data_IF_705077928574
#
_entry.id   IF_705077928574
#
_cell.length_a   1.000
_cell.length_b   1.000
_cell.length_c   1.000
_cell.angle_alpha   90.00
_cell.angle_beta   90.00
_cell.angle_gamma   90.00
#
_symmetry.space_group_name_H-M   'P 1'
#
loop_
_entity.id
_entity.type
_entity.pdbx_description
1 polymer ?
#
# COMPACT_ATOMS: atom_id res chain seq x y z
N UNK A 1 -17.83 -9.58 16.43
CA UNK A 1 -18.56 -9.08 15.53
C UNK A 1 -18.06 -7.81 14.74
N UNK A 2 -17.71 -7.96 13.55
CA UNK A 2 -17.11 -6.08 13.04
C UNK A 2 -18.15 -5.84 12.39
N UNK A 3 -18.70 -4.46 12.06
CA UNK A 3 -19.80 -4.30 11.59
C UNK A 3 -19.33 -3.25 10.51
N UNK A 4 -18.79 -2.46 10.54
CA UNK A 4 -18.16 -2.04 9.83
C UNK A 4 -16.77 -1.98 9.35
N UNK A 5 -15.45 -1.92 8.79
CA UNK A 5 -14.51 -1.82 8.80
C UNK A 5 -13.77 -1.08 7.48
N UNK A 6 -12.87 0.11 7.96
CA UNK A 6 -12.17 0.34 7.33
C UNK A 6 -10.47 0.49 7.17
N UNK A 7 -9.85 -0.26 5.77
CA UNK A 7 -8.16 -0.94 5.96
C UNK A 7 -7.79 -1.23 4.56
N UNK A 8 -6.91 -1.12 4.62
CA UNK A 8 -6.00 -1.65 3.68
C UNK A 8 -6.30 -2.97 2.96
N UNK A 9 -6.08 -2.70 1.71
CA UNK A 9 -6.43 -3.70 1.20
C UNK A 9 -5.58 -4.87 1.10
N UNK A 10 -4.37 -4.98 1.73
CA UNK A 10 -3.07 -5.80 1.89
C UNK A 10 -3.58 -6.42 2.78
N UNK A 11 -4.57 -6.33 3.99
CA UNK A 11 -5.55 -7.05 4.73
C UNK A 11 -6.22 -8.34 4.14
N UNK A 12 -6.88 -7.98 3.02
CA UNK A 12 -7.78 -8.55 2.67
C UNK A 12 -7.33 -9.55 2.33
N UNK A 13 -5.96 -9.28 1.58
CA UNK A 13 -5.57 -9.85 0.57
C UNK A 13 -5.08 -11.79 0.50
N UNK A 14 -5.29 -12.09 1.71
CA UNK A 14 -5.27 -13.56 2.20
C UNK A 14 -6.06 -14.67 2.05
N UNK A 15 -7.69 -13.67 2.23
CA UNK A 15 -8.31 -14.66 1.73
C UNK A 15 -8.87 -14.69 0.34
N UNK A 16 -9.06 -12.73 -0.52
CA UNK A 16 -9.18 -12.70 -1.87
C UNK A 16 -7.78 -12.02 -2.60
N UNK A 17 -7.81 -13.02 -2.90
CA UNK A 17 -6.04 -13.28 -4.03
C UNK A 17 -5.75 -12.16 -4.90
N UNK A 18 -7.03 -11.69 -5.22
CA UNK A 18 -7.05 -10.73 -6.05
C UNK A 18 -6.22 -9.17 -5.77
N UNK A 19 -6.88 -9.02 -4.75
CA UNK A 19 -6.47 -8.07 -3.55
C UNK A 19 -5.14 -7.23 -3.69
N UNK A 20 -3.84 -8.83 -3.85
CA UNK A 20 -2.65 -8.40 -4.07
C UNK A 20 -1.92 -7.72 -5.49
N UNK A 21 -3.17 -7.94 -6.09
CA UNK A 21 -3.05 -6.68 -7.74
C UNK A 21 -2.23 -5.28 -6.89
N UNK A 22 -2.77 -4.50 -6.24
CA UNK A 22 -1.93 -3.32 -5.83
C UNK A 22 -0.71 -3.83 -5.42
N UNK A 23 -0.34 -4.77 -4.77
CA UNK A 23 0.57 -5.23 -4.42
C UNK A 23 1.53 -6.00 -5.32
N UNK A 24 1.38 -5.84 -6.82
CA UNK A 24 2.47 -6.33 -7.33
C UNK A 24 3.62 -5.26 -7.46
N UNK A 25 4.78 -5.78 -6.96
CA UNK A 25 5.51 -4.64 -7.20
C UNK A 25 5.78 -3.64 -8.73
N UNK A 26 5.95 -2.23 -8.12
CA UNK A 26 5.92 -1.49 -9.35
C UNK A 26 5.06 -1.45 -10.32
N UNK A 27 3.86 -2.46 -10.38
CA UNK A 27 2.58 -2.15 -11.44
C UNK A 27 1.74 -0.56 -11.81
N UNK A 28 1.88 0.07 -10.09
CA UNK A 28 1.39 1.05 -10.31
C UNK A 28 2.10 2.28 -10.30
N UNK A 29 2.05 2.97 -11.07
CA UNK A 29 3.43 3.92 -11.12
C UNK A 29 3.19 5.30 -10.13
N UNK A 30 2.03 6.19 -10.09
CA UNK A 30 1.37 7.05 -9.24
C UNK A 30 -0.03 7.27 -9.58
N UNK A 31 -0.24 7.92 -8.26
CA UNK A 31 -1.52 8.33 -8.17
C UNK A 31 -2.80 7.99 -9.30
N UNK A 32 -2.44 9.10 -10.34
CA UNK A 32 -3.22 9.01 -11.83
C UNK A 32 -3.44 7.55 -12.09
N UNK A 33 -2.00 5.89 -11.80
CA UNK A 33 -2.81 4.90 -12.12
C UNK A 33 -3.36 4.58 -11.35
N UNK A 34 -3.25 4.52 -9.91
CA UNK A 34 -3.91 4.04 -8.83
C UNK A 34 -5.70 4.61 -9.13
N UNK A 35 -5.88 6.28 -9.55
CA UNK A 35 -7.13 6.17 -9.74
C UNK A 35 -7.81 5.33 -10.68
N UNK A 36 -7.06 5.40 -12.14
CA UNK A 36 -7.78 4.08 -12.88
C UNK A 36 -8.04 2.70 -12.41
N UNK A 37 -6.96 2.56 -11.42
CA UNK A 37 -7.82 0.78 -10.99
C UNK A 37 -8.64 1.21 -10.22
N UNK A 38 -8.47 1.98 -9.22
CA UNK A 38 -9.67 2.08 -8.54
C UNK A 38 -11.11 2.86 -9.00
N UNK A 39 -11.39 3.46 -9.64
CA UNK A 39 -12.21 4.26 -10.51
C UNK A 39 -13.06 3.58 -11.28
N UNK A 40 -12.20 2.73 -12.18
CA UNK A 40 -12.25 1.97 -13.34
C UNK A 40 -13.21 0.71 -13.12
N UNK A 41 -12.93 -0.05 -14.10
CA UNK A 41 -13.62 -1.51 -14.39
C UNK A 41 -13.06 -2.54 -13.30
N UNK A 42 -11.59 -2.41 -13.39
CA UNK A 42 -10.56 -3.19 -12.00
C UNK A 42 -11.36 -3.29 -10.49
N UNK A 43 -11.67 -2.19 -10.18
CA UNK A 43 -12.53 -1.42 -8.89
C UNK A 43 -13.75 -2.07 -8.68
N UNK A 44 -14.07 -2.12 -9.74
CA UNK A 44 -15.69 -2.74 -9.74
C UNK A 44 -15.52 -3.94 -9.57
N UNK A 45 -14.82 -4.63 -10.53
CA UNK A 45 -14.55 -6.58 -10.26
C UNK A 45 -13.83 -6.61 -9.11
N UNK A 46 -13.03 -5.92 -8.53
CA UNK A 46 -12.25 -6.56 -6.94
C UNK A 46 -13.99 -6.21 -6.01
N UNK A 47 -14.95 -5.26 -6.22
CA UNK A 47 -15.71 -4.86 -5.31
C UNK A 47 -16.77 -6.25 -5.67
N UNK A 48 -17.19 -6.93 -6.76
CA UNK A 48 -17.51 -8.05 -7.06
C UNK A 48 -17.15 -9.22 -6.23
N UNK A 49 -15.72 -9.16 -6.42
CA UNK A 49 -15.26 -10.28 -5.73
C UNK A 49 -15.69 -9.88 -3.95
N UNK A 50 -14.99 -8.81 -3.72
CA UNK A 50 -15.25 -9.13 -2.42
C UNK A 50 -17.24 -9.14 -1.67
N UNK A 51 -17.65 -8.41 -2.49
CA UNK A 51 -19.20 -8.83 -1.94
C UNK A 51 -19.63 -10.82 -1.97
N UNK A 52 -18.83 -11.40 -2.58
CA UNK A 52 -19.07 -12.62 -2.44
C UNK A 52 -18.41 -13.17 -1.60
N UNK A 53 -17.53 -12.27 -0.87
CA UNK A 53 -17.24 -12.81 0.88
C UNK A 53 -17.59 -12.19 1.70
N UNK A 54 -18.63 -12.17 1.92
CA UNK A 54 -20.35 -12.20 2.73
C UNK A 54 -20.11 -10.40 3.24
N UNK A 55 -19.16 -9.33 2.48
CA UNK A 55 -19.10 -7.62 3.04
C UNK A 55 -19.74 -7.20 1.61
N UNK A 56 -20.36 -6.25 2.08
CA UNK A 56 -20.81 -5.39 1.24
C UNK A 56 -19.40 -4.25 1.12
N UNK A 57 -19.05 -3.79 -0.39
CA UNK A 57 -17.80 -2.92 -0.33
C UNK A 57 -18.43 -1.38 -0.82
N UNK A 58 -18.05 -0.29 -0.32
CA UNK A 58 -18.72 1.31 -0.06
C UNK A 58 -17.85 1.97 -1.31
N UNK A 59 -17.18 1.88 -0.75
CA UNK A 59 -16.17 3.16 -1.59
C UNK A 59 -14.35 2.34 -1.19
N UNK A 60 -12.79 2.91 -2.43
CA UNK A 60 -11.88 2.44 -2.20
C UNK A 60 -11.42 4.56 -1.45
N UNK A 61 -10.86 3.88 -0.69
CA UNK A 61 -9.75 5.21 -0.30
C UNK A 61 -8.11 5.06 -0.82
N UNK A 62 -7.49 5.92 -0.10
CA UNK A 62 -6.11 5.92 0.07
C UNK A 62 -5.20 5.62 1.33
N UNK A 63 -4.49 4.88 1.15
CA UNK A 63 -3.53 4.82 2.62
C UNK A 63 -1.91 5.45 1.72
N UNK A 64 -1.94 5.24 0.73
CA UNK A 64 -0.41 5.79 -0.09
C UNK A 64 0.73 5.07 -0.67
N UNK A 65 0.88 5.22 -1.40
CA UNK A 65 2.55 4.81 -2.14
C UNK A 65 3.02 4.19 -0.94
N UNK A 66 3.88 2.84 -0.77
CA UNK A 66 4.29 2.33 0.67
C UNK A 66 6.16 2.58 0.05
N UNK A 67 6.73 3.36 0.78
CA UNK A 67 7.67 3.72 1.22
C UNK A 67 8.98 3.16 1.92
N UNK A 68 10.12 2.84 1.41
CA UNK A 68 11.06 2.04 2.59
C UNK A 68 11.33 2.90 3.44
N UNK A 69 11.66 2.75 4.97
CA UNK A 69 12.13 3.28 5.93
C UNK A 69 13.33 2.34 6.67
N UNK A 70 14.37 2.66 7.25
CA UNK A 70 15.49 1.93 7.53
C UNK A 70 16.14 2.98 8.65
N UNK A 71 16.87 2.57 9.61
CA UNK A 71 18.02 2.92 10.66
C UNK A 71 19.28 2.59 10.48
N UNK A 72 19.82 2.45 9.08
CA UNK A 72 21.08 1.80 8.97
C UNK A 72 21.84 2.98 7.80
N UNK A 73 21.13 2.99 6.53
CA UNK A 73 21.72 3.43 5.68
C UNK A 73 20.73 4.57 4.28
N UNK A 74 21.18 4.76 3.42
CA UNK A 74 20.21 5.35 2.23
C UNK A 74 20.24 4.16 1.52
N UNK A 75 19.30 3.75 0.65
CA UNK A 75 19.14 2.09 0.02
C UNK A 75 18.88 3.00 -1.53
N UNK A 76 19.33 2.62 -2.15
CA UNK A 76 19.58 3.32 -3.77
C UNK A 76 19.74 1.76 -4.17
N UNK A 77 20.07 0.95 -4.26
CA UNK A 77 20.19 -0.63 -5.13
C UNK A 77 19.61 -1.74 -4.18
N UNK A 78 19.30 -2.90 -4.77
CA UNK A 78 18.83 -4.26 -3.92
C UNK A 78 20.05 -4.66 -3.09
N UNK A 79 21.54 -4.54 -3.88
CA UNK A 79 22.49 -4.86 -2.67
C UNK A 79 22.61 -3.75 -1.27
N UNK A 80 21.90 -2.67 -1.32
CA UNK A 80 21.62 -1.80 -0.27
C UNK A 80 21.08 -2.57 0.56
N UNK A 81 19.60 -3.79 0.60
CA UNK A 81 19.02 -3.95 1.28
C UNK A 81 19.63 -5.77 1.92
N UNK A 82 20.86 -5.83 1.06
CA UNK A 82 21.09 -7.29 1.40
C UNK A 82 21.20 -7.68 3.39
N UNK A 83 20.87 -8.46 3.59
CA UNK A 83 20.93 -8.94 5.21
C UNK A 83 19.98 -7.78 6.22
N UNK A 84 19.27 -6.81 5.51
CA UNK A 84 18.75 -6.36 6.22
C UNK A 84 17.30 -6.52 6.71
N UNK A 85 17.03 -6.63 8.21
CA UNK A 85 15.74 -7.21 8.83
C UNK A 85 14.92 -6.02 8.44
N UNK A 86 13.99 -6.40 7.75
CA UNK A 86 13.01 -5.75 7.03
C UNK A 86 11.74 -6.13 7.77
N UNK A 87 10.58 -5.41 8.81
CA UNK A 87 9.30 -5.59 8.89
C UNK A 87 8.39 -5.52 7.49
N UNK A 88 7.87 -6.36 7.77
CA UNK A 88 6.62 -6.22 6.20
C UNK A 88 5.16 -6.61 7.02
N UNK A 89 4.35 -6.21 6.30
CA UNK A 89 2.70 -6.73 6.80
C UNK A 89 2.59 -8.11 6.23
N UNK A 90 1.53 -8.62 7.09
CA UNK A 90 0.92 -10.05 6.71
C UNK A 90 0.68 -10.81 5.23
N UNK A 91 1.25 -10.38 4.13
CA UNK A 91 1.28 -10.93 3.34
C UNK A 91 2.34 -11.29 2.18
N UNK A 92 2.40 -12.49 2.02
CA UNK A 92 3.40 -13.86 1.38
C UNK A 92 3.87 -12.92 0.07
N UNK A 93 3.35 -12.04 -1.07
CA UNK A 93 3.99 -11.32 -1.68
C UNK A 93 4.94 -10.24 -1.23
N UNK A 94 4.90 -9.77 -0.36
CA UNK A 94 5.70 -9.18 0.86
C UNK A 94 6.92 -9.83 1.00
N UNK A 95 7.00 -11.49 1.51
CA UNK A 95 8.03 -11.89 1.73
C UNK A 95 9.15 -11.86 0.41
N UNK A 96 7.90 -12.49 -0.27
CA UNK A 96 8.89 -13.06 -1.68
C UNK A 96 9.26 -11.89 -2.20
N UNK A 97 8.89 -10.48 -2.43
CA UNK A 97 9.73 -9.20 -3.09
C UNK A 97 10.55 -8.64 -2.28
N UNK A 98 10.58 -8.73 -0.81
CA UNK A 98 11.71 -8.53 0.26
C UNK A 98 13.18 -10.06 -0.27
N UNK A 99 12.69 -10.76 -0.26
CA UNK A 99 13.44 -11.47 -0.27
C UNK A 99 14.13 -11.84 -1.11
N UNK A 100 13.52 -11.13 -2.59
CA UNK A 100 14.37 -11.21 -4.11
C UNK A 100 15.00 -9.67 -3.98
N UNK A 101 14.94 -8.84 -3.42
CA UNK A 101 15.77 -7.67 -2.67
C UNK A 101 16.97 -7.99 -1.97
N UNK A 102 16.93 -9.28 -1.53
CA UNK A 102 17.80 -9.95 -0.48
C UNK A 102 17.81 -9.46 0.82
N UNK A 103 16.94 -8.91 1.30
CA UNK A 103 16.35 -8.78 2.69
C UNK A 103 16.40 -9.47 3.42
N UNK A 104 16.23 -9.54 4.86
CA UNK A 104 15.46 -10.48 5.43
C UNK A 104 14.59 -10.25 6.04
N UNK A 105 13.23 -10.40 5.24
CA UNK A 105 11.47 -9.60 5.76
C UNK A 105 11.16 -10.50 7.08
N UNK A 106 10.72 -9.57 7.96
CA UNK A 106 10.21 -10.60 9.01
C UNK A 106 8.51 -9.88 9.16
N UNK A 107 7.23 -10.82 9.13
CA UNK A 107 6.16 -10.52 9.13
C UNK A 107 5.55 -10.28 10.72
N UNK A 108 5.41 -8.93 10.61
CA UNK A 108 4.74 -8.64 12.37
C UNK A 108 3.44 -7.59 11.93
N UNK A 109 2.65 -8.12 13.29
CA UNK A 109 1.63 -6.52 13.17
C UNK A 109 1.82 -5.44 13.33
N UNK A 110 1.59 -4.21 12.87
CA UNK A 110 1.79 -2.81 13.42
C UNK A 110 1.79 -2.63 14.88
N UNK A 111 0.98 -3.34 15.42
CA UNK A 111 1.47 -3.01 17.08
C UNK A 111 2.92 -3.56 17.26
N UNK A 112 3.11 -4.67 17.13
CA UNK A 112 4.53 -5.40 17.28
C UNK A 112 5.69 -4.30 16.24
N UNK A 113 5.12 -4.29 15.31
CA UNK A 113 6.35 -3.41 14.68
C UNK A 113 6.86 -2.13 15.11
N UNK A 114 6.41 -1.33 15.90
CA UNK A 114 6.60 -0.54 16.51
C UNK A 114 7.50 -0.32 17.64
N UNK A 115 7.52 -1.29 18.79
CA UNK A 115 8.38 -1.87 19.55
C UNK A 115 9.98 -2.87 19.16
N UNK A 116 9.37 -2.81 17.87
CA UNK A 116 10.38 -4.02 17.53
C UNK A 116 11.67 -2.98 16.32
N UNK A 117 10.84 -1.98 16.39
CA UNK A 117 11.71 -0.27 15.27
C UNK A 117 12.75 -0.04 16.20
N UNK A 118 12.13 0.36 17.88
CA UNK A 118 12.22 1.54 18.97
C UNK A 118 13.82 0.64 19.78
N UNK A 119 13.72 -1.21 19.29
CA UNK A 119 14.62 -1.66 20.12
C UNK A 119 15.32 -2.40 19.62
N UNK A 120 15.52 -2.56 17.86
CA UNK A 120 16.46 -2.39 16.60
C UNK A 120 16.01 -4.17 16.52
N UNK A 121 14.77 -4.60 16.84
CA UNK A 121 14.95 -5.78 16.61
C UNK A 121 14.90 -6.07 14.75
N UNK A 122 14.23 -5.35 14.29
CA UNK A 122 13.97 -4.64 12.89
C UNK A 122 15.24 -3.44 12.51
N UNK A 123 16.24 -3.83 11.13
CA UNK A 123 16.12 -2.41 10.77
C UNK A 123 15.19 -1.31 10.18
N UNK A 124 14.16 -2.00 9.77
CA UNK A 124 13.69 -0.89 8.69
C UNK A 124 12.00 -1.50 8.92
N UNK A 125 11.22 -1.12 7.73
CA UNK A 125 10.00 -1.21 7.71
C UNK A 125 9.56 -0.49 5.82
N UNK A 126 8.48 -0.85 5.89
CA UNK A 126 7.59 0.34 4.70
C UNK A 126 6.03 0.23 4.70
N UNK A 127 6.10 0.98 4.75
CA UNK A 127 4.35 2.30 4.78
C UNK A 127 4.43 3.70 3.98
N UNK A 128 2.95 3.71 3.85
CA UNK A 128 3.22 5.20 3.52
C UNK A 128 3.89 5.97 4.25
N UNK A 129 4.02 7.46 3.57
CA UNK A 129 4.63 8.66 4.43
C UNK A 129 3.90 9.06 5.52
N UNK A 130 2.18 9.37 4.86
CA UNK A 130 1.62 9.63 6.07
C UNK A 130 1.86 8.99 7.37
N UNK A 131 1.72 7.64 7.37
CA UNK A 131 1.95 6.90 8.56
C UNK A 131 3.38 6.75 9.22
N UNK A 132 4.22 6.49 8.22
CA UNK A 132 5.60 7.26 8.99
C UNK A 132 5.95 8.31 9.69
N UNK A 133 4.39 9.47 9.25
CA UNK A 133 4.41 10.91 10.14
C UNK A 133 4.00 11.02 10.97
N UNK A 134 2.84 10.20 11.47
CA UNK A 134 1.78 9.73 12.48
C UNK A 134 2.00 9.32 13.43
N UNK A 135 2.77 8.42 12.86
CA UNK A 135 3.70 7.30 13.92
C UNK A 135 4.73 7.74 14.38
N UNK A 136 5.14 8.96 13.80
CA UNK A 136 6.71 9.70 14.26
C UNK A 136 7.96 8.80 14.18
N UNK A 137 7.69 7.80 13.07
CA UNK A 137 8.33 6.27 13.15
C UNK A 137 10.13 7.24 13.39
N UNK A 138 10.86 8.65 12.52
CA UNK A 138 11.89 8.92 13.05
C UNK A 138 12.54 8.91 14.45
N UNK A 139 11.45 8.85 15.49
CA UNK A 139 11.52 9.00 16.77
C UNK A 139 11.74 7.14 17.43
N UNK A 140 11.84 6.10 16.25
CA UNK A 140 11.73 4.48 17.03
C UNK A 140 12.86 4.73 15.78
N UNK A 141 14.13 5.17 15.44
CA UNK A 141 15.59 5.20 14.62
C UNK A 141 15.34 5.26 13.40
N UNK A 142 13.80 5.24 12.50
CA UNK A 142 14.32 5.34 10.76
C UNK A 142 14.43 6.69 10.80
N UNK A 143 16.05 6.43 10.50
CA UNK A 143 16.47 7.98 10.01
C UNK A 143 16.86 8.08 8.65
N UNK A 144 16.38 7.08 7.85
CA UNK A 144 16.61 6.93 6.07
C UNK A 144 14.74 6.24 5.46
N UNK A 145 14.69 7.77 4.86
CA UNK A 145 13.48 7.00 3.63
C UNK A 145 13.83 7.04 2.56
N UNK A 146 13.45 6.45 1.45
CA UNK A 146 13.69 5.90 0.50
C UNK A 146 12.02 6.00 -0.20
N UNK A 147 12.26 6.52 -1.68
CA UNK A 147 10.98 7.18 -1.93
C UNK A 147 10.93 6.12 -3.02
N UNK A 148 10.70 4.89 -3.33
CA UNK A 148 10.48 4.13 -4.49
C UNK A 148 9.06 3.67 -4.75
N UNK A 149 8.07 3.92 -4.14
CA UNK A 149 6.84 3.85 -5.18
C UNK A 149 6.58 2.63 -5.41
N UNK A 150 6.92 1.28 -4.56
CA UNK A 150 6.87 0.34 -5.26
C UNK A 150 5.73 -0.69 -4.99
N UNK A 151 4.67 -0.12 -3.94
CA UNK A 151 3.35 -1.15 -4.21
C UNK A 151 2.78 0.40 -3.77
N UNK A 152 1.58 0.52 -4.27
CA UNK A 152 -0.15 1.07 -4.04
C UNK A 152 -0.77 0.60 -2.70
N UNK A 153 -1.24 1.38 -1.99
CA UNK A 153 -2.16 0.52 -1.14
C UNK A 153 -3.52 1.18 -0.86
N UNK A 154 -4.30 1.04 -1.49
CA UNK A 154 -6.00 1.87 -1.38
C UNK A 154 -6.28 1.00 -0.20
N UNK A 155 -6.83 1.75 0.70
CA UNK A 155 -8.30 1.23 1.59
C UNK A 155 -9.38 0.75 0.97
N UNK A 156 -9.91 -0.06 2.06
CA UNK A 156 -11.60 -0.31 1.08
C UNK A 156 -12.81 -0.03 2.36
N UNK A 157 -13.35 0.37 2.13
CA UNK A 157 -14.59 0.63 2.72
C UNK A 157 -15.51 -0.63 2.88
N UNK A 158 -15.98 -1.00 4.06
CA UNK A 158 -16.64 -2.28 3.70
C UNK A 158 -18.11 -2.44 5.20
N UNK A 159 -19.06 -2.87 4.63
CA UNK A 159 -19.92 -3.21 5.67
C UNK A 159 -20.05 -4.43 5.91
N UNK A 160 -20.09 -5.57 6.96
CA UNK A 160 -20.82 -7.20 6.97
C UNK A 160 -22.31 -6.82 6.46
N UNK A 161 -22.75 -7.79 5.36
CA UNK A 161 -23.39 -8.26 5.02
C UNK A 161 -24.91 -8.61 5.70
N UNK A 162 -24.40 -9.24 6.67
CA UNK A 162 -25.41 -9.80 7.96
C UNK A 162 -25.76 -8.58 8.64
N UNK A 163 -25.28 -7.46 8.70
CA UNK A 163 -25.63 -5.44 9.40
C UNK A 163 -26.30 -5.08 8.33
N UNK A 164 -25.76 -5.18 6.89
CA UNK A 164 -26.34 -4.27 6.35
C UNK A 164 -27.45 -5.10 5.82
N UNK A 165 -28.41 -6.24 5.99
CA UNK A 165 -29.53 -6.36 5.73
C UNK A 165 -30.83 -6.54 6.39
N UNK A 166 -30.28 -5.65 7.91
CA UNK A 166 -31.09 -5.19 8.95
C UNK A 166 -31.15 -4.04 8.86
N UNK A 167 -30.40 -3.36 7.85
CA UNK A 167 -30.91 -1.51 7.80
C UNK A 167 -31.64 -1.32 7.23
N UNK A 168 -32.70 -0.43 7.11
CA UNK A 168 -33.87 0.46 6.53
C UNK A 168 -33.11 1.11 4.71
N UNK A 169 -33.49 0.66 3.71
CA UNK A 169 -33.09 1.23 2.42
C UNK A 169 -32.57 3.02 2.90
N UNK A 170 -33.11 3.83 3.51
CA UNK A 170 -32.89 4.84 4.31
C UNK A 170 -31.41 5.14 4.60
N UNK A 171 -30.91 3.91 5.75
CA UNK A 171 -29.94 3.75 6.44
C UNK A 171 -28.58 3.43 5.09
N UNK A 172 -28.93 2.39 4.47
CA UNK A 172 -27.98 1.91 3.28
C UNK A 172 -27.62 2.65 2.22
N UNK A 173 -28.22 4.19 1.80
CA UNK A 173 -28.19 4.57 0.60
C UNK A 173 -27.78 5.62 1.77
N UNK A 174 -27.57 6.30 2.84
CA UNK A 174 -26.88 7.47 3.93
C UNK A 174 -25.23 7.02 3.75
N UNK A 175 -25.28 5.66 4.51
CA UNK A 175 -24.20 4.93 4.46
C UNK A 175 -23.16 4.75 3.49
N UNK A 176 -23.82 4.46 2.60
CA UNK A 176 -22.79 4.19 1.11
C UNK A 176 -22.53 5.64 0.76
N UNK A 177 -23.19 6.84 0.74
CA UNK A 177 -23.84 8.26 0.56
C UNK A 177 -21.97 8.58 1.14
N UNK A 178 -22.29 8.53 2.62
CA UNK A 178 -20.85 8.77 3.74
C UNK A 178 -19.80 8.08 3.30
N UNK A 179 -19.88 7.18 3.27
CA UNK A 179 -18.68 6.23 2.80
C UNK A 179 -18.03 6.73 1.68
N UNK A 180 -18.20 6.85 0.75
CA UNK A 180 -18.05 7.71 -0.73
C UNK A 180 -17.70 8.73 -0.53
N UNK A 181 -18.41 9.92 0.19
CA UNK A 181 -17.43 10.90 0.65
C UNK A 181 -16.40 10.94 1.63
N UNK A 182 -16.11 10.31 2.58
CA UNK A 182 -15.47 9.94 3.22
C UNK A 182 -13.81 9.42 2.54
N UNK A 183 -14.09 8.54 1.67
CA UNK A 183 -13.45 7.84 0.96
C UNK A 183 -12.87 8.92 -0.44
N UNK A 184 -13.40 9.93 -0.66
CA UNK A 184 -13.19 11.09 -1.71
C UNK A 184 -12.26 12.01 -1.21
N UNK A 185 -12.96 12.48 0.34
CA UNK A 185 -11.64 13.55 1.28
C UNK A 185 -10.50 12.67 1.48
N UNK A 186 -10.52 11.57 1.42
CA UNK A 186 -9.38 10.70 2.37
C UNK A 186 -8.43 10.72 0.91
N UNK A 187 -8.68 10.50 -0.15
CA UNK A 187 -7.77 10.40 -1.31
C UNK A 187 -7.35 12.26 -1.74
N UNK A 188 -7.77 13.02 -0.78
CA UNK A 188 -7.32 14.44 -0.85
C UNK A 188 -6.30 14.70 0.11
N UNK A 189 -6.71 14.17 1.31
CA UNK A 189 -5.51 14.25 2.82
C UNK A 189 -4.44 13.40 2.29
N UNK A 190 -4.75 12.20 1.84
CA UNK A 190 -3.69 11.03 1.51
C UNK A 190 -2.43 11.59 0.68
N UNK A 191 -2.56 12.62 0.07
CA UNK A 191 -1.82 13.05 -1.45
C UNK A 191 -1.42 14.81 -1.20
N UNK A 192 -1.67 15.69 0.12
CA UNK A 192 -1.34 16.12 0.62
C UNK A 192 -0.13 16.56 0.99
N UNK A 193 0.85 17.59 0.81
CA UNK A 193 2.02 17.38 1.15
C UNK A 193 2.96 16.35 0.36
N UNK A 194 2.95 15.58 -0.88
CA UNK A 194 3.37 14.75 -1.70
C UNK A 194 3.22 14.48 -3.08
N UNK A 195 2.46 15.43 -3.39
CA UNK A 195 2.03 15.59 -4.74
C UNK A 195 2.81 16.53 -5.59
N UNK A 196 2.66 16.13 -6.88
CA UNK A 196 3.69 17.09 -7.54
C UNK A 196 3.80 18.80 -8.02
N UNK A 197 4.87 19.37 -6.54
CA UNK A 197 4.58 21.26 -6.41
C UNK A 197 4.58 21.00 -4.89
N UNK A 198 4.25 19.84 -4.40
CA UNK A 198 4.03 19.99 -2.89
C UNK A 198 5.08 18.77 -2.15
N UNK A 199 5.90 19.23 -1.93
CA UNK A 199 6.87 18.23 -0.96
C UNK A 199 6.54 18.83 0.65
N UNK A 200 6.01 19.68 1.36
CA UNK A 200 5.33 20.10 3.11
C UNK A 200 5.45 18.75 3.31
N UNK A 201 4.71 17.41 3.36
CA UNK A 201 5.36 16.70 4.29
C UNK A 201 6.57 15.91 4.02
N UNK A 202 7.28 15.97 2.98
CA UNK A 202 8.48 15.48 3.06
C UNK A 202 9.70 16.19 3.46
N UNK A 203 9.27 17.96 3.24
CA UNK A 203 10.27 18.72 4.44
C UNK A 203 9.82 18.57 5.46
N UNK A 204 9.07 18.37 6.40
CA UNK A 204 8.42 18.11 7.49
C UNK A 204 9.50 16.85 8.20
N UNK A 205 9.52 15.64 7.54
CA UNK A 205 10.06 14.67 7.71
C UNK A 205 11.57 14.72 7.73
N UNK A 206 11.82 15.68 7.44
CA UNK A 206 13.59 15.89 6.76
C UNK A 206 13.80 17.02 7.55
N UNK A 207 13.06 17.61 8.41
CA UNK A 207 13.44 18.64 9.63
C UNK A 207 13.17 17.84 10.48
N UNK A 208 13.05 16.59 10.71
CA UNK A 208 13.34 15.63 12.28
C UNK A 208 14.79 14.81 11.89
N UNK A 209 15.39 15.26 11.08
CA UNK A 209 16.71 14.35 11.12
C UNK A 209 16.93 13.38 10.14
N UNK A 210 15.58 13.10 8.98
CA UNK A 210 15.51 11.55 8.44
C UNK A 210 16.22 12.15 6.70
N UNK A 211 17.00 11.62 6.40
CA UNK A 211 17.93 11.42 5.53
C UNK A 211 16.55 10.94 4.06
N UNK A 212 16.06 11.33 3.24
CA UNK A 212 15.23 10.99 2.09
C UNK A 212 16.37 10.79 0.64
N UNK A 213 15.96 9.69 0.45
CA UNK A 213 16.33 9.18 -0.93
C UNK A 213 15.73 9.46 -1.49
N UNK A 214 15.54 10.02 -3.17
CA UNK A 214 15.07 9.75 -4.10
C UNK A 214 15.61 8.78 -5.14
N UNK A 215 14.80 8.06 -5.69
CA UNK A 215 15.45 7.02 -6.98
C UNK A 215 15.23 7.61 -8.08
N UNK A 216 16.32 8.00 -8.80
CA UNK A 216 16.49 8.18 -10.18
C UNK A 216 15.77 7.08 -10.82
N UNK A 217 15.08 6.90 -12.14
CA UNK A 217 14.49 6.21 -13.08
C UNK A 217 15.50 5.00 -13.08
N UNK A 218 16.56 4.97 -13.27
CA UNK A 218 17.48 3.71 -13.59
C UNK A 218 17.96 2.95 -12.20
N UNK A 219 17.69 4.06 -11.09
CA UNK A 219 17.76 3.22 -9.78
C UNK A 219 16.18 2.35 -9.70
N UNK A 220 15.65 3.11 -9.71
CA UNK A 220 13.68 2.38 -9.69
C UNK A 220 13.90 1.00 -10.99
N UNK A 221 14.33 1.58 -11.90
CA UNK A 221 14.49 0.15 -12.89
C UNK A 221 14.91 -1.30 -12.72
N UNK A 222 16.32 -0.64 -11.43
CA UNK A 222 17.03 -1.68 -11.25
C UNK A 222 16.12 -2.60 -9.91
N UNK A 223 15.69 -2.45 -9.13
CA UNK A 223 14.70 -2.58 -7.98
C UNK A 223 13.31 -3.39 -8.99
N UNK A 224 12.74 -2.93 -9.86
CA UNK A 224 11.59 -3.15 -10.77
C UNK A 224 12.13 -5.06 -11.32
N UNK A 225 13.65 -4.61 -12.11
CA UNK A 225 14.09 -5.45 -13.12
C UNK A 225 14.33 -7.17 -11.64
N UNK A 226 14.94 -6.55 -10.60
CA UNK A 226 15.39 -7.51 -9.35
C UNK A 226 13.84 -8.12 -8.86
N UNK A 227 12.48 -7.40 -9.04
CA UNK A 227 11.13 -7.93 -8.59
C UNK A 227 10.61 -8.62 -9.88
N UNK A 228 11.53 -8.56 -10.78
CA UNK A 228 9.82 -8.71 -12.17
C UNK A 228 9.94 -10.70 -12.02
N UNK A 229 10.64 -11.54 -11.33
CA UNK A 229 10.02 -12.85 -11.34
C UNK A 229 8.80 -12.99 -9.97
N UNK A 230 9.09 -11.86 -8.69
CA UNK A 230 8.15 -12.12 -8.05
C UNK A 230 6.20 -11.39 -8.62
N UNK A 231 6.65 -10.50 -9.39
CA UNK A 231 5.33 -9.75 -10.08
C UNK A 231 5.12 -10.98 -11.38
N UNK A 232 6.22 -11.92 -11.84
CA UNK A 232 5.08 -13.09 -13.02
C UNK A 232 4.49 -13.95 -12.10
N UNK A 233 5.21 -14.33 -10.85
CA UNK A 233 4.76 -15.67 -9.83
C UNK A 233 2.70 -15.14 -9.45
N UNK A 234 2.98 -13.63 -8.92
CA UNK A 234 2.08 -12.99 -8.20
C UNK A 234 0.46 -12.76 -9.32
N UNK A 235 1.16 -12.42 -10.58
CA UNK A 235 0.12 -12.27 -12.02
C UNK A 235 -0.59 -13.40 -12.08
N UNK A 236 -0.08 -14.68 -12.09
CA UNK A 236 -0.56 -15.80 -12.23
C UNK A 236 -1.51 -16.12 -11.03
N UNK A 237 -0.91 -15.94 -9.74
CA UNK A 237 -1.75 -15.86 -8.37
C UNK A 237 -3.02 -15.42 -8.71
N UNK A 238 -3.02 -13.78 -8.69
CA UNK A 238 -4.22 -13.12 -8.83
C UNK A 238 -5.09 -13.36 -10.11
N UNK A 239 -4.69 -13.41 -11.20
CA UNK A 239 -5.30 -13.84 -12.35
C UNK A 239 -4.64 -12.98 -13.96
N UNK A 240 -4.59 -13.89 -14.58
CA UNK A 240 -3.35 -12.61 -15.72
C UNK A 240 -4.59 -12.06 -16.52
N UNK A 241 -5.91 -12.31 -16.79
CA UNK A 241 -6.67 -11.31 -17.27
C UNK A 241 -6.58 -9.88 -16.60
N UNK A 242 -6.89 -10.34 -15.38
CA UNK A 242 -7.57 -8.81 -14.04
C UNK A 242 -5.78 -8.75 -13.97
N UNK A 243 -4.69 -8.90 -14.20
CA UNK A 243 -3.80 -8.03 -14.16
C UNK A 243 -3.73 -7.26 -15.66
N UNK A 244 -3.55 -7.76 -16.80
CA UNK A 244 -3.46 -7.22 -18.10
C UNK A 244 -4.83 -6.33 -18.33
N UNK A 245 -5.70 -6.36 -17.73
CA UNK A 245 -6.77 -5.19 -17.82
C UNK A 245 -6.20 -4.00 -16.54
N UNK A 246 -5.46 -4.21 -15.70
CA UNK A 246 -4.93 -3.32 -14.85
C UNK A 246 -4.01 -2.70 -15.41
N UNK A 247 -2.78 -3.69 -16.11
CA UNK A 247 -1.88 -2.94 -16.88
C UNK A 247 -2.69 -1.87 -18.12
N UNK A 248 -3.73 -2.36 -18.77
CA UNK A 248 -4.08 -1.69 -20.00
C UNK A 248 -4.77 -0.25 -19.09
N UNK A 249 -5.64 0.17 -18.03
CA UNK A 249 -6.55 0.99 -17.19
C UNK A 249 -4.94 1.99 -17.12
N UNK A 250 -4.13 1.74 -16.32
CA UNK A 250 -2.70 2.17 -16.10
C UNK A 250 -2.32 2.76 -17.68
N UNK A 251 -2.00 2.36 -18.13
CA UNK A 251 -1.90 2.98 -19.71
C UNK A 251 -2.48 4.15 -19.97
N UNK A 252 -3.88 3.71 -20.50
CA UNK A 252 -4.88 4.71 -20.53
C UNK A 252 -4.93 5.90 -20.25
N UNK A 253 -4.91 6.17 -18.56
CA UNK A 253 -4.25 6.78 -17.70
C UNK A 253 -3.21 7.55 -17.60
N UNK A 254 -2.04 7.41 -18.48
CA UNK A 254 -0.97 8.14 -18.94
C UNK A 254 -1.73 9.67 -19.95
#
# INVERSE_FOLDING_TARGET
MIDLAIGSSINWSPQVKQLNLFSLPFLTPDAKGLDALIKGEVGRDLFAILDKQGVIPLAFGENGFRELSNSRQAIKAPADLKGMKIRIVGSPIFIDAFTALGANPTQMSWADAQPALATKAVDGQENPLAVFSIAKLHTLGQSHLTLWGYMADPLIFVVSKTVWAKWSEADRQAVRASAQQAAAENLVAARQGISPGDDALLQAIAKNGVTITRLTPQQRKVFQDATRPVYDKWAAVIGKDLVKKAEAAIAAAK
#
